data_IF_067431113650
#
_entry.id   IF_067431113650
#
_cell.length_a   1.000
_cell.length_b   1.000
_cell.length_c   1.000
_cell.angle_alpha   90.00
_cell.angle_beta   90.00
_cell.angle_gamma   90.00
#
_symmetry.space_group_name_H-M   'P 1'
#
loop_
_entity.id
_entity.type
_entity.pdbx_description
1 polymer ?
#
# COMPACT_ATOMS: atom_id res chain seq x y z
N UNK A 1 -39.21 -44.39 10.18
CA UNK A 1 -39.27 -42.72 9.60
C UNK A 1 -38.21 -41.70 10.00
N UNK A 2 -37.98 -41.86 11.61
CA UNK A 2 -37.33 -40.55 12.21
C UNK A 2 -35.43 -40.68 11.65
N UNK A 3 -35.12 -42.32 11.15
CA UNK A 3 -33.60 -42.02 10.96
C UNK A 3 -33.89 -41.21 9.40
N UNK A 4 -34.57 -41.34 8.59
CA UNK A 4 -34.16 -41.34 7.20
C UNK A 4 -34.27 -39.69 7.18
N UNK A 5 -35.16 -39.30 8.09
CA UNK A 5 -35.36 -37.70 8.60
C UNK A 5 -33.76 -36.71 8.68
N UNK A 6 -33.23 -37.97 9.62
CA UNK A 6 -31.59 -37.14 9.91
C UNK A 6 -30.62 -37.43 8.92
N UNK A 7 -30.73 -38.44 7.97
CA UNK A 7 -30.26 -38.33 6.79
C UNK A 7 -30.19 -37.59 6.07
N UNK A 8 -31.46 -37.03 5.38
CA UNK A 8 -31.77 -35.62 4.75
C UNK A 8 -31.15 -35.03 5.65
N UNK A 9 -31.38 -34.63 6.74
CA UNK A 9 -30.75 -32.92 7.33
C UNK A 9 -29.33 -32.70 7.55
N UNK A 10 -28.53 -33.88 7.07
CA UNK A 10 -26.70 -34.42 7.44
C UNK A 10 -26.33 -33.99 5.67
N UNK A 11 -27.34 -34.40 4.97
CA UNK A 11 -27.11 -34.25 3.35
C UNK A 11 -27.32 -32.79 2.82
N UNK A 12 -28.22 -31.83 3.67
CA UNK A 12 -28.68 -30.63 3.44
C UNK A 12 -27.32 -29.38 4.02
N UNK A 13 -26.97 -29.82 4.75
CA UNK A 13 -25.97 -29.30 5.74
C UNK A 13 -24.69 -29.38 5.02
N UNK A 14 -24.52 -30.71 4.03
CA UNK A 14 -23.05 -30.84 3.26
C UNK A 14 -23.09 -30.03 1.86
N UNK A 15 -24.06 -29.34 1.62
CA UNK A 15 -24.34 -28.29 0.53
C UNK A 15 -24.67 -26.87 0.55
N UNK A 16 -23.89 -26.75 1.79
CA UNK A 16 -23.25 -25.18 2.32
C UNK A 16 -22.03 -25.08 2.01
N UNK A 17 -21.86 -25.33 0.71
CA UNK A 17 -20.81 -24.97 -0.60
C UNK A 17 -20.06 -23.44 0.83
N UNK A 18 -19.41 -23.88 1.32
CA UNK A 18 -18.19 -22.62 1.24
C UNK A 18 -17.73 -21.93 -0.10
N UNK A 19 -18.79 -21.32 -0.31
CA UNK A 19 -18.17 -20.27 -1.67
C UNK A 19 -17.19 -19.27 -0.75
N UNK A 20 -15.96 -19.62 -0.99
CA UNK A 20 -14.65 -19.03 -0.38
C UNK A 20 -14.90 -17.58 -1.63
N UNK A 21 -15.38 -16.41 -0.95
CA UNK A 21 -15.22 -15.45 -1.38
C UNK A 21 -13.64 -15.06 -1.64
N UNK A 22 -13.91 -15.89 -3.34
CA UNK A 22 -12.66 -15.19 -3.89
C UNK A 22 -12.36 -13.89 -4.36
N UNK A 23 -12.02 -13.12 -3.19
CA UNK A 23 -11.37 -11.52 -3.53
C UNK A 23 -11.02 -11.75 -4.57
N UNK A 24 -11.78 -11.26 -6.07
CA UNK A 24 -11.47 -10.94 -7.16
C UNK A 24 -10.78 -10.00 -6.69
N UNK A 25 -8.71 -10.36 -7.06
CA UNK A 25 -7.96 -8.90 -6.55
C UNK A 25 -8.12 -8.26 -8.25
N UNK A 26 -9.17 -7.39 -8.25
CA UNK A 26 -8.59 -6.49 -9.42
C UNK A 26 -6.97 -5.99 -9.65
N UNK A 27 -6.98 -5.86 -10.60
CA UNK A 27 -5.71 -5.77 -11.19
C UNK A 27 -4.89 -4.39 -10.63
N UNK A 28 -3.90 -5.11 -9.79
CA UNK A 28 -3.14 -3.83 -8.87
C UNK A 28 -1.94 -3.77 -9.51
N UNK A 29 -1.33 -2.35 -9.77
CA UNK A 29 -0.19 -1.90 -10.81
C UNK A 29 0.65 -1.43 -9.28
N UNK A 30 1.94 -1.51 -8.99
CA UNK A 30 2.83 -0.90 -7.99
C UNK A 30 2.94 0.47 -8.60
N UNK A 31 3.11 1.01 -7.43
CA UNK A 31 3.51 2.34 -6.62
C UNK A 31 4.89 3.17 -6.11
N UNK A 32 4.86 2.65 -5.51
CA UNK A 32 6.17 2.82 -5.06
C UNK A 32 6.34 1.52 -3.52
N UNK A 33 7.41 1.86 -2.82
CA UNK A 33 8.04 0.76 -1.96
C UNK A 33 8.61 1.58 -0.69
N UNK A 34 8.63 0.91 0.62
CA UNK A 34 9.33 1.20 1.84
C UNK A 34 9.63 0.77 2.37
N UNK A 35 11.37 0.79 2.43
CA UNK A 35 12.71 -0.25 2.81
C UNK A 35 12.43 0.25 4.25
N UNK A 36 13.51 -0.65 4.63
CA UNK A 36 14.11 -0.17 6.37
C UNK A 36 15.02 -0.54 6.14
N UNK A 37 16.47 -0.46 7.45
CA UNK A 37 17.54 -1.13 7.34
C UNK A 37 17.48 -2.39 8.42
N UNK A 38 16.31 -2.82 9.00
CA UNK A 38 16.36 -4.44 9.91
C UNK A 38 16.45 -5.29 8.74
N UNK A 39 16.08 -5.89 7.78
CA UNK A 39 15.65 -6.74 6.60
C UNK A 39 15.42 -6.16 5.52
N UNK A 40 15.36 -7.49 4.72
CA UNK A 40 14.82 -7.17 3.00
C UNK A 40 13.47 -7.44 2.63
N UNK A 41 12.62 -7.60 3.73
CA UNK A 41 11.38 -7.26 3.77
C UNK A 41 10.69 -5.85 3.48
N UNK A 42 10.02 -5.80 2.52
CA UNK A 42 9.60 -3.79 2.41
C UNK A 42 7.85 -4.39 2.20
N UNK A 43 7.47 -2.66 2.31
CA UNK A 43 5.68 -2.36 2.42
C UNK A 43 5.46 -1.73 0.86
N UNK A 44 5.01 -2.93 0.01
CA UNK A 44 4.55 -2.34 -1.30
C UNK A 44 3.54 -1.46 -1.18
N UNK A 45 3.23 -0.59 -2.08
CA UNK A 45 1.93 0.38 -2.28
C UNK A 45 1.43 0.15 -3.40
N UNK A 46 0.38 -0.29 -4.05
CA UNK A 46 -0.44 -1.00 -5.15
C UNK A 46 -1.34 0.38 -5.07
N UNK A 47 -1.64 0.89 -6.43
CA UNK A 47 -3.46 1.22 -7.03
C UNK A 47 -4.38 -0.50 -7.22
N UNK A 48 -5.25 0.45 -6.83
CA UNK A 48 -6.82 -0.96 -6.81
C UNK A 48 -7.33 -0.65 -7.89
N UNK A 49 -7.63 -1.07 -9.25
CA UNK A 49 -8.36 -0.32 -10.65
C UNK A 49 -9.29 -1.69 -10.31
N UNK A 50 -10.35 -0.85 -10.79
CA UNK A 50 -11.41 -1.66 -11.44
C UNK A 50 -11.51 -2.29 -12.73
N UNK A 51 -12.16 -3.27 -12.99
CA UNK A 51 -11.92 -4.30 -14.34
C UNK A 51 -12.17 -2.61 -15.33
N UNK A 52 -12.55 -1.61 -15.47
CA UNK A 52 -12.47 -0.36 -16.41
C UNK A 52 -11.39 0.32 -16.35
N UNK A 53 -10.09 -0.51 -15.70
CA UNK A 53 -8.76 0.33 -15.66
C UNK A 53 -9.04 1.39 -15.07
N UNK A 54 -9.88 1.56 -14.18
CA UNK A 54 -10.10 2.95 -13.80
C UNK A 54 -9.57 2.97 -12.07
N UNK A 55 -9.16 4.03 -11.37
CA UNK A 55 -8.68 3.81 -10.01
C UNK A 55 -10.03 3.30 -9.08
N UNK A 56 -10.00 2.36 -8.50
CA UNK A 56 -11.51 1.89 -7.05
C UNK A 56 -11.87 3.43 -6.29
N UNK A 57 -13.18 3.34 -6.34
CA UNK A 57 -13.36 4.85 -5.82
C UNK A 57 -13.11 5.08 -4.33
N UNK A 58 -13.49 3.84 -3.65
CA UNK A 58 -13.44 4.47 -1.86
C UNK A 58 -12.14 4.06 -1.19
N UNK A 59 -11.03 3.06 -2.02
CA UNK A 59 -9.50 2.70 -1.66
C UNK A 59 -8.53 2.40 -2.96
N UNK A 60 -8.22 3.47 -3.64
CA UNK A 60 -7.53 3.71 -4.69
C UNK A 60 -6.18 2.65 -3.96
N UNK A 61 -5.60 2.55 -3.23
CA UNK A 61 -4.59 2.32 -3.09
C UNK A 61 -4.36 1.34 -1.91
N UNK A 62 -3.25 0.53 -1.96
CA UNK A 62 -3.36 -0.59 -0.82
C UNK A 62 -1.75 -0.83 -0.49
N UNK A 63 -1.57 -0.80 1.12
CA UNK A 63 -0.27 -0.88 1.30
C UNK A 63 -0.30 -2.87 1.90
N UNK A 64 0.68 -3.51 1.72
CA UNK A 64 1.10 -4.35 2.26
C UNK A 64 2.35 -5.33 2.09
N UNK A 65 3.23 -6.15 2.95
CA UNK A 65 4.54 -6.71 3.33
C UNK A 65 4.65 -7.51 2.42
N UNK A 66 6.16 -7.19 1.54
CA UNK A 66 6.03 -8.37 0.71
C UNK A 66 7.38 -9.07 1.12
N UNK A 67 7.89 -10.12 1.49
CA UNK A 67 8.93 -10.43 2.22
C UNK A 67 9.89 -11.03 1.63
N UNK A 68 11.18 -11.40 2.06
CA UNK A 68 12.00 -11.74 1.75
C UNK A 68 11.98 -13.11 0.37
N UNK A 69 11.41 -13.92 1.15
CA UNK A 69 11.14 -14.99 0.29
C UNK A 69 9.66 -15.04 -1.36
N UNK A 70 9.15 -13.58 -1.04
CA UNK A 70 8.60 -13.00 -1.96
C UNK A 70 7.13 -13.64 -1.92
N UNK A 71 6.62 -14.02 -0.61
CA UNK A 71 5.36 -14.19 0.25
C UNK A 71 4.92 -12.26 0.18
N UNK A 72 3.36 -12.54 0.08
CA UNK A 72 2.86 -11.18 0.96
C UNK A 72 2.34 -11.41 1.99
N UNK A 73 1.99 -10.44 2.90
CA UNK A 73 1.17 -10.39 3.87
C UNK A 73 0.55 -9.16 4.58
N UNK A 74 -0.70 -8.90 5.17
CA UNK A 74 -1.16 -7.94 5.40
C UNK A 74 -0.45 -7.21 6.62
N UNK A 75 -0.03 -5.51 6.63
CA UNK A 75 0.15 -5.00 7.85
C UNK A 75 -1.30 -5.45 8.73
N UNK A 76 -0.43 -5.62 10.07
CA UNK A 76 -1.54 -5.74 10.99
C UNK A 76 -2.10 -4.47 11.36
N UNK A 77 -2.83 -4.76 12.40
CA UNK A 77 -3.31 -2.89 12.77
C UNK A 77 -2.47 -2.00 13.65
N UNK A 78 -1.89 -2.18 14.51
CA UNK A 78 -0.34 -1.21 14.50
C UNK A 78 0.52 -0.74 13.43
N UNK A 79 0.97 -1.45 12.72
CA UNK A 79 1.47 -1.24 11.61
C UNK A 79 0.86 -0.34 10.34
N UNK A 80 -0.57 -0.51 10.37
CA UNK A 80 -1.51 0.81 9.85
C UNK A 80 -1.69 2.29 9.98
N UNK A 81 -1.71 1.95 11.60
CA UNK A 81 -2.15 3.20 12.18
C UNK A 81 -0.99 3.72 12.89
N UNK A 82 0.35 3.51 12.97
CA UNK A 82 1.19 4.23 13.35
C UNK A 82 2.73 4.18 12.91
N UNK A 83 2.43 3.38 11.16
CA UNK A 83 3.86 3.22 10.65
C UNK A 83 3.39 3.00 9.21
N UNK A 84 2.82 2.41 8.50
CA UNK A 84 2.86 1.87 7.01
C UNK A 84 1.49 2.47 6.21
N UNK A 85 0.41 2.69 7.39
CA UNK A 85 -0.71 3.28 6.60
C UNK A 85 -1.20 4.12 5.95
N UNK A 86 -2.10 4.31 5.23
CA UNK A 86 -2.87 5.20 4.23
C UNK A 86 -3.78 5.94 5.55
N UNK A 87 -3.25 6.96 5.82
CA UNK A 87 -3.81 8.10 6.80
C UNK A 87 -5.27 8.63 6.25
N UNK A 88 -5.29 9.28 4.45
CA UNK A 88 -6.30 9.22 3.92
C UNK A 88 -6.00 9.28 2.64
N UNK A 89 -7.11 9.40 1.69
CA UNK A 89 -7.56 9.04 0.28
C UNK A 89 -8.54 9.85 0.07
N UNK A 90 -8.28 10.66 -0.60
CA UNK A 90 -9.50 11.64 -1.27
C UNK A 90 -9.88 11.88 -2.69
N UNK A 91 -10.36 11.54 -3.44
CA UNK A 91 -10.66 11.87 -5.07
C UNK A 91 -10.80 13.05 -5.09
N UNK A 92 -9.96 13.77 -6.14
CA UNK A 92 -9.45 15.46 -6.47
C UNK A 92 -10.46 15.41 -8.38
N UNK A 93 -9.95 14.19 -9.03
CA UNK A 93 -10.60 13.93 -9.89
C UNK A 93 -10.67 12.44 -10.61
N UNK A 94 -11.38 12.29 -11.87
CA UNK A 94 -11.55 10.95 -12.26
C UNK A 94 -9.83 10.43 -12.18
N UNK A 95 -9.96 9.36 -12.06
CA UNK A 95 -8.35 8.31 -12.12
C UNK A 95 -7.32 9.24 -11.27
N UNK A 96 -7.24 10.13 -10.47
CA UNK A 96 -6.40 11.09 -9.60
C UNK A 96 -6.76 11.41 -8.08
N UNK A 97 -6.03 10.80 -7.32
CA UNK A 97 -6.18 11.09 -6.16
C UNK A 97 -5.27 11.84 -4.96
N UNK A 98 -5.58 12.54 -4.16
CA UNK A 98 -4.40 12.91 -2.64
C UNK A 98 -4.51 11.23 -2.04
N UNK A 99 -3.27 11.25 -1.46
CA UNK A 99 -2.98 10.07 -0.67
C UNK A 99 -2.19 10.41 0.54
N UNK A 100 -2.60 10.67 2.09
CA UNK A 100 -1.35 11.10 2.71
C UNK A 100 -1.12 9.95 3.49
N UNK A 101 0.08 9.50 3.83
CA UNK A 101 0.49 8.35 4.69
C UNK A 101 0.80 8.42 6.38
N UNK A 102 0.63 7.78 6.98
CA UNK A 102 0.66 7.74 8.40
C UNK A 102 1.76 8.68 8.82
N UNK A 103 3.25 7.93 8.54
CA UNK A 103 4.54 8.56 8.47
C UNK A 103 5.09 9.38 7.96
N UNK A 104 4.13 10.56 6.68
CA UNK A 104 4.28 11.30 5.83
C UNK A 104 3.54 12.59 5.91
N UNK A 105 2.71 12.80 6.94
CA UNK A 105 1.44 13.06 6.93
C UNK A 105 1.18 14.46 6.32
N UNK A 106 2.72 15.23 6.38
CA UNK A 106 2.74 16.68 5.93
C UNK A 106 3.08 16.53 4.67
N UNK A 107 3.21 15.60 4.28
CA UNK A 107 3.60 15.39 2.44
C UNK A 107 2.40 14.63 1.21
N UNK A 108 1.61 15.88 0.33
CA UNK A 108 0.91 14.59 -0.60
C UNK A 108 1.37 13.99 -1.37
N UNK A 109 0.82 13.12 -1.45
CA UNK A 109 1.21 12.43 -2.57
C UNK A 109 0.07 12.09 -3.35
N UNK A 110 0.02 12.58 -4.93
CA UNK A 110 -0.59 12.63 -5.62
C UNK A 110 -0.87 10.90 -6.50
N UNK A 111 -1.75 10.58 -6.62
CA UNK A 111 -1.52 9.20 -7.77
C UNK A 111 -2.47 9.66 -8.83
N UNK A 112 -2.06 9.53 -10.08
CA UNK A 112 -2.40 10.39 -11.05
C UNK A 112 -1.95 8.87 -12.81
N UNK A 113 -2.50 8.93 -13.27
CA UNK A 113 -2.06 8.65 -15.05
C UNK A 113 -1.00 9.60 -15.79
N UNK A 114 0.18 9.27 -15.32
CA UNK A 114 1.28 9.58 -16.75
C UNK A 114 1.41 8.96 -17.26
N UNK A 115 1.36 9.12 -18.89
CA UNK A 115 1.87 8.13 -19.99
C UNK A 115 0.99 6.69 -20.01
N UNK A 116 -0.23 6.99 -19.55
CA UNK A 116 -1.03 5.55 -19.69
C UNK A 116 -0.78 4.71 -18.67
N UNK A 117 0.31 4.86 -17.43
CA UNK A 117 0.57 4.01 -15.93
C UNK A 117 0.28 5.25 -14.58
N UNK A 118 -0.22 4.23 -13.83
CA UNK A 118 -0.86 5.33 -12.47
C UNK A 118 1.06 5.18 -11.64
N UNK A 119 1.03 6.14 -11.28
CA UNK A 119 1.95 7.06 -10.88
C UNK A 119 2.00 7.58 -9.67
N UNK A 120 2.54 7.74 -8.78
CA UNK A 120 2.54 8.29 -7.12
C UNK A 120 3.34 9.88 -7.54
N UNK A 121 3.26 10.84 -7.28
CA UNK A 121 3.83 12.14 -7.84
C UNK A 121 3.70 12.94 -6.30
N UNK A 122 4.88 13.19 -5.68
CA UNK A 122 4.90 14.39 -4.93
C UNK A 122 6.28 15.01 -4.59
N UNK A 123 6.69 15.87 -3.88
CA UNK A 123 7.48 17.17 -4.26
C UNK A 123 8.91 16.33 -3.48
N UNK A 124 9.57 16.18 -4.18
CA UNK A 124 11.16 15.68 -3.30
C UNK A 124 12.13 16.68 -3.92
N UNK A 125 12.62 17.52 -2.84
CA UNK A 125 13.97 18.21 -3.16
C UNK A 125 13.03 19.30 -3.42
N UNK A 126 12.06 19.68 -3.37
CA UNK A 126 11.66 20.67 -3.49
C UNK A 126 10.95 21.01 -5.32
N UNK A 127 11.25 19.37 -5.83
CA UNK A 127 11.07 19.36 -7.38
C UNK A 127 9.74 18.68 -7.54
N UNK A 128 8.81 18.57 -8.58
CA UNK A 128 7.71 17.54 -8.53
C UNK A 128 8.12 16.63 -9.21
N UNK A 129 7.82 15.07 -8.66
CA UNK A 129 8.72 14.12 -8.92
C UNK A 129 7.75 12.44 -8.47
N UNK A 130 8.01 11.75 -9.25
CA UNK A 130 7.48 10.65 -9.55
C UNK A 130 8.14 9.58 -8.63
N UNK A 131 7.24 9.53 -7.25
CA UNK A 131 8.34 8.60 -5.67
C UNK A 131 8.44 7.38 -6.22
N UNK A 132 9.37 6.43 -6.11
CA UNK A 132 9.88 5.04 -6.24
C UNK A 132 10.17 4.25 -5.33
N UNK A 133 10.75 5.06 -4.68
CA UNK A 133 11.19 4.34 -3.14
C UNK A 133 10.96 5.30 -1.94
N UNK A 134 11.15 5.08 -0.69
CA UNK A 134 11.10 5.37 0.80
C UNK A 134 11.94 4.57 1.38
N UNK A 135 13.39 4.82 1.72
CA UNK A 135 13.84 4.24 2.86
C UNK A 135 14.00 4.77 4.00
N UNK A 136 14.03 4.03 5.42
CA UNK A 136 13.92 4.71 6.49
C UNK A 136 14.85 3.81 7.58
N UNK A 137 15.57 4.68 7.92
CA UNK A 137 16.80 4.12 8.85
C UNK A 137 16.41 4.17 10.23
N UNK A 138 16.28 3.15 10.87
CA UNK A 138 16.30 3.19 12.55
C UNK A 138 17.10 2.53 13.51
N UNK A 139 16.43 3.05 14.21
CA UNK A 139 17.71 2.41 15.58
C UNK A 139 16.62 1.67 16.57
N UNK A 140 16.73 0.54 17.07
CA UNK A 140 16.10 0.38 18.29
C UNK A 140 16.85 1.15 19.42
N UNK A 141 15.34 1.35 20.39
CA UNK A 141 15.52 2.14 21.84
C UNK A 141 14.73 1.29 22.68
N UNK A 142 15.06 1.40 23.90
CA UNK A 142 14.63 0.68 25.09
C UNK A 142 13.15 0.59 24.87
N UNK A 143 13.24 -0.97 25.28
CA UNK A 143 11.50 -1.11 25.15
C UNK A 143 11.22 -2.37 24.01
N UNK A 144 12.17 -1.77 22.57
CA UNK A 144 12.16 -2.45 21.00
C UNK A 144 11.53 -1.71 20.21
N UNK A 145 11.22 -0.39 20.62
CA UNK A 145 10.44 0.50 19.61
C UNK A 145 11.80 1.39 19.05
N UNK A 146 11.42 1.33 17.78
CA UNK A 146 12.36 1.85 16.62
C UNK A 146 11.82 3.45 16.85
N UNK A 147 12.99 3.84 16.94
CA UNK A 147 13.73 5.58 16.72
C UNK A 147 13.69 5.57 15.05
N UNK A 148 13.19 6.48 14.11
CA UNK A 148 13.75 6.66 13.22
C UNK A 148 14.66 7.64 13.26
N UNK A 149 15.54 7.77 12.43
CA UNK A 149 16.99 8.46 12.19
C UNK A 149 16.60 9.39 11.04
N UNK A 150 16.20 8.75 10.30
CA UNK A 150 16.45 10.00 8.72
C UNK A 150 15.37 9.00 7.87
N UNK A 151 14.20 9.71 7.19
CA UNK A 151 13.88 8.96 5.65
C UNK A 151 14.05 9.54 4.68
N UNK A 152 14.73 8.90 3.71
CA UNK A 152 15.29 8.51 2.15
C UNK A 152 14.04 8.84 1.41
N UNK A 153 14.07 9.94 0.43
CA UNK A 153 13.10 9.55 -0.60
C UNK A 153 13.47 9.89 -2.22
N UNK A 154 13.10 8.72 -2.83
CA UNK A 154 14.11 8.72 -4.02
C UNK A 154 12.30 8.08 -5.03
N UNK A 155 13.20 9.09 -6.23
CA UNK A 155 12.41 8.79 -7.33
C UNK A 155 13.22 9.75 -8.26
N UNK A 156 12.09 10.18 -9.40
CA UNK A 156 12.68 10.96 -10.44
C UNK A 156 11.56 12.54 -11.07
N UNK A 157 12.46 13.16 -11.30
CA UNK A 157 11.70 14.69 -11.32
C UNK A 157 10.78 13.92 -12.86
N UNK A 158 9.64 14.65 -12.50
CA UNK A 158 8.19 14.71 -13.49
C UNK A 158 8.58 15.80 -14.76
N UNK A 159 8.25 14.82 -15.97
CA UNK A 159 8.57 15.35 -17.33
C UNK A 159 10.01 14.70 -17.73
N UNK A 160 11.26 15.41 -17.17
CA UNK A 160 12.79 14.88 -17.55
C UNK A 160 13.09 13.52 -17.21
N UNK A 161 12.65 13.35 -15.98
CA UNK A 161 13.34 11.83 -15.33
C UNK A 161 14.26 11.72 -14.92
N UNK A 162 15.13 12.62 -14.80
CA UNK A 162 16.59 13.13 -14.10
C UNK A 162 16.06 12.20 -12.42
N UNK A 163 16.93 11.24 -11.56
CA UNK A 163 16.75 10.92 -10.30
C UNK A 163 17.13 12.02 -9.33
N UNK A 164 16.71 11.83 -8.08
CA UNK A 164 16.33 13.13 -6.94
C UNK A 164 16.05 12.34 -5.74
N UNK A 165 16.75 12.51 -4.66
CA UNK A 165 16.85 12.56 -3.42
C UNK A 165 16.63 13.52 -2.04
N UNK A 166 15.64 12.93 -1.28
CA UNK A 166 15.76 14.51 -0.15
C UNK A 166 15.80 13.28 1.11
N UNK A 167 16.34 13.74 2.25
CA UNK A 167 17.05 13.24 3.33
C UNK A 167 15.87 13.92 4.18
N UNK A 168 14.96 13.68 4.75
CA UNK A 168 14.08 14.19 6.11
C UNK A 168 14.94 14.01 7.02
N UNK A 169 14.57 14.15 8.00
CA UNK A 169 15.62 14.45 9.43
C UNK A 169 14.08 14.65 10.42
N UNK A 170 13.61 13.31 10.91
CA UNK A 170 12.78 13.90 12.22
C UNK A 170 12.63 15.05 13.34
N UNK A 171 12.05 15.49 13.82
CA UNK A 171 12.44 16.16 15.01
C UNK A 171 12.24 15.86 15.93
#
# INVERSE_FOLDING_TARGET
>A
MKILVIILLAVILSLVSWSAFAVSWNKSVPLFFIERNKNKNYVQYDVRLTKNNDLHASNPVTAYWVLENGGQKELNLIQRKYAYGIHSQEKLEQNKFRVLMVVLKDREIIVEKINGSFRAVTIINGKQSILEKVYVESKEILMGLPKVLYVDLFGRTKGKGFPIRERIIPK
#
